data_IF_780973245537
#
_entry.id   IF_780973245537
#
_cell.length_a   1.000
_cell.length_b   1.000
_cell.length_c   1.000
_cell.angle_alpha   90.00
_cell.angle_beta   90.00
_cell.angle_gamma   90.00
#
_symmetry.space_group_name_H-M   'P 1'
#
loop_
_entity.id
_entity.type
_entity.pdbx_description
1 polymer ?
#
# COMPACT_ATOMS: atom_id res chain seq x y z
N UNK A 1 -20.50 0.38 -9.22
CA UNK A 1 -19.68 1.52 -10.02
C UNK A 1 -18.64 0.78 -10.18
N UNK A 2 -18.02 0.75 -12.04
CA UNK A 2 -17.08 -0.38 -11.90
C UNK A 2 -16.18 0.25 -11.60
N UNK A 3 -15.62 2.08 -11.64
CA UNK A 3 -14.47 2.60 -11.32
C UNK A 3 -14.03 2.90 -10.04
N UNK A 4 -14.80 2.30 -8.97
CA UNK A 4 -14.87 2.73 -7.98
C UNK A 4 -12.93 2.86 -7.32
N UNK A 5 -12.66 3.73 -7.08
CA UNK A 5 -11.08 3.61 -6.70
C UNK A 5 -11.38 3.24 -5.32
N UNK A 6 -10.27 2.70 -4.27
CA UNK A 6 -10.22 2.07 -3.00
C UNK A 6 -9.36 4.12 -2.26
N UNK A 7 -9.95 3.59 -1.05
CA UNK A 7 -9.82 4.88 0.20
C UNK A 7 -8.43 5.12 -0.24
N UNK A 8 -7.35 4.46 -0.33
CA UNK A 8 -6.37 4.63 0.18
C UNK A 8 -5.15 5.24 -1.42
N UNK A 9 -6.10 5.31 -2.40
CA UNK A 9 -5.80 5.82 -3.95
C UNK A 9 -6.59 6.81 -3.95
N UNK A 10 -5.39 7.63 -4.82
CA UNK A 10 -5.81 9.20 -5.69
C UNK A 10 -5.83 8.84 -7.28
N UNK A 11 -6.49 9.80 -7.94
CA UNK A 11 -6.42 9.66 -9.18
C UNK A 11 -5.67 11.08 -9.52
N UNK A 12 -4.63 11.21 -10.53
CA UNK A 12 -3.56 12.14 -11.02
C UNK A 12 -4.01 11.81 -12.91
N UNK A 13 -4.36 12.90 -12.91
CA UNK A 13 -4.08 12.67 -14.36
C UNK A 13 -2.70 13.16 -15.34
N UNK A 14 -2.16 12.41 -16.42
CA UNK A 14 -0.90 12.83 -17.31
C UNK A 14 -1.29 13.24 -18.54
N UNK A 15 -1.04 14.20 -18.76
CA UNK A 15 -0.60 15.10 -20.41
C UNK A 15 0.92 14.82 -20.73
N UNK A 16 0.96 13.93 -22.08
CA UNK A 16 2.24 13.71 -22.17
C UNK A 16 2.03 13.40 -24.23
N UNK A 17 3.39 13.69 -24.87
CA UNK A 17 3.22 14.02 -25.95
C UNK A 17 2.78 12.45 -26.59
N UNK A 18 1.78 12.29 -27.78
CA UNK A 18 1.69 11.59 -27.88
C UNK A 18 2.44 10.29 -28.82
N UNK A 19 3.91 10.43 -28.66
CA UNK A 19 5.12 9.90 -29.25
C UNK A 19 5.19 9.33 -28.42
N UNK A 20 5.61 9.71 -26.89
CA UNK A 20 5.50 9.24 -25.52
C UNK A 20 4.73 7.74 -25.34
N UNK A 21 3.12 8.29 -25.27
CA UNK A 21 1.94 7.37 -24.86
C UNK A 21 1.91 6.20 -26.35
N UNK A 22 2.42 6.11 -27.37
CA UNK A 22 2.70 5.49 -28.85
C UNK A 22 3.75 4.57 -28.22
N UNK A 23 4.90 4.88 -27.92
CA UNK A 23 5.73 3.99 -27.69
C UNK A 23 5.75 2.74 -26.16
N UNK A 24 5.00 4.14 -25.08
CA UNK A 24 4.56 2.95 -24.27
C UNK A 24 3.71 2.03 -23.95
N UNK A 25 2.45 2.14 -25.21
CA UNK A 25 1.20 1.32 -25.95
C UNK A 25 2.69 -0.10 -26.48
N UNK A 26 3.02 0.42 -27.51
CA UNK A 26 4.30 -0.78 -28.12
C UNK A 26 5.01 -1.32 -26.92
N UNK A 27 5.21 -1.06 -25.66
CA UNK A 27 6.12 -1.38 -24.47
C UNK A 27 6.05 -2.44 -24.17
N UNK A 28 3.98 -2.19 -23.27
CA UNK A 28 3.46 -2.69 -22.92
C UNK A 28 2.60 -4.08 -24.04
N UNK A 29 2.53 -3.33 -25.27
CA UNK A 29 2.43 -4.91 -25.80
C UNK A 29 3.42 -5.95 -25.93
N UNK A 30 4.73 -5.26 -25.64
CA UNK A 30 5.70 -6.23 -26.55
C UNK A 30 6.20 -7.45 -25.06
N UNK A 31 5.76 -6.42 -23.58
CA UNK A 31 5.97 -6.92 -22.22
C UNK A 31 4.76 -7.39 -21.80
N UNK A 32 3.61 -8.13 -22.15
CA UNK A 32 2.24 -8.99 -22.34
C UNK A 32 1.88 -7.83 -21.25
N UNK A 33 1.59 -6.63 -21.49
CA UNK A 33 1.30 -5.81 -19.83
C UNK A 33 0.74 -4.80 -20.40
N UNK A 34 0.01 -3.96 -19.50
CA UNK A 34 -0.72 -2.57 -19.72
C UNK A 34 -0.01 -0.94 -19.68
N UNK A 35 -0.08 -0.38 -20.41
CA UNK A 35 0.39 0.85 -19.99
C UNK A 35 0.07 1.66 -18.87
N UNK A 36 -1.15 1.45 -18.62
CA UNK A 36 -1.01 1.77 -17.01
C UNK A 36 -0.30 1.14 -15.55
N UNK A 37 -0.19 -0.34 -15.82
CA UNK A 37 0.88 -0.87 -14.98
C UNK A 37 2.02 -0.47 -15.24
N UNK A 38 2.72 -0.02 -16.59
CA UNK A 38 3.82 0.43 -16.78
C UNK A 38 4.38 1.92 -15.65
N UNK A 39 3.19 2.37 -15.78
CA UNK A 39 3.22 3.78 -15.04
C UNK A 39 3.26 3.65 -13.84
N UNK A 40 2.42 2.87 -13.40
CA UNK A 40 2.76 2.50 -11.85
C UNK A 40 3.92 1.91 -11.39
N UNK A 41 4.38 1.27 -12.28
CA UNK A 41 5.47 0.61 -11.85
C UNK A 41 7.19 1.93 -11.90
N UNK A 42 6.56 2.68 -13.25
CA UNK A 42 7.90 4.39 -13.23
C UNK A 42 7.70 4.89 -12.41
N UNK A 43 6.56 5.33 -11.78
CA UNK A 43 6.10 6.03 -10.63
C UNK A 43 6.77 5.41 -9.24
N UNK A 44 6.99 4.68 -9.16
CA UNK A 44 7.14 3.63 -7.64
C UNK A 44 9.31 3.63 -7.52
N UNK A 45 8.85 3.32 -8.74
CA UNK A 45 10.73 3.09 -9.27
C UNK A 45 10.98 5.30 -9.28
N UNK A 46 10.51 5.92 -9.29
CA UNK A 46 11.29 7.07 -9.35
C UNK A 46 10.77 7.68 -7.78
N UNK A 47 9.73 7.48 -7.14
CA UNK A 47 9.67 7.68 -5.57
C UNK A 47 10.83 7.11 -5.06
N UNK A 48 11.08 6.13 -5.46
CA UNK A 48 12.05 5.28 -4.79
C UNK A 48 13.57 5.71 -4.68
N UNK A 49 13.72 6.11 -6.16
CA UNK A 49 14.79 6.60 -5.88
C UNK A 49 15.53 8.07 -5.71
N UNK A 50 14.16 8.95 -5.37
CA UNK A 50 14.39 10.03 -4.87
C UNK A 50 14.63 10.57 -3.33
N UNK A 51 13.64 9.01 -2.76
CA UNK A 51 13.50 8.69 -0.97
C UNK A 51 15.27 7.92 -1.05
N UNK A 52 15.41 7.57 -2.00
CA UNK A 52 17.18 7.23 -1.46
C UNK A 52 18.25 7.92 -2.11
N UNK A 53 18.32 8.98 -2.41
CA UNK A 53 18.86 9.68 -2.74
C UNK A 53 18.94 11.58 -2.58
N UNK A 54 17.96 12.16 -1.85
CA UNK A 54 17.14 13.11 -1.74
C UNK A 54 17.78 13.35 -0.16
N UNK A 55 18.29 14.77 -0.42
CA UNK A 55 18.77 15.39 0.82
C UNK A 55 17.21 15.60 1.86
N UNK A 56 16.42 15.41 1.23
CA UNK A 56 14.94 15.15 2.23
C UNK A 56 14.49 13.84 2.00
N UNK A 57 15.52 13.18 2.15
CA UNK A 57 14.94 11.72 2.38
C UNK A 57 14.21 11.36 3.44
N UNK A 58 14.47 11.80 4.95
CA UNK A 58 13.32 11.57 6.00
C UNK A 58 12.38 11.96 5.68
N UNK A 59 12.43 13.33 5.40
CA UNK A 59 10.95 14.32 5.33
C UNK A 59 9.90 13.32 3.89
N UNK A 60 10.68 12.68 2.86
CA UNK A 60 10.16 11.76 1.93
C UNK A 60 9.55 10.66 2.96
N UNK A 61 10.30 9.92 3.87
CA UNK A 61 9.75 8.60 3.97
C UNK A 61 8.73 9.07 5.50
N UNK A 62 8.58 10.38 6.06
CA UNK A 62 7.80 10.78 7.02
C UNK A 62 6.78 10.98 6.38
N UNK A 63 6.23 11.48 5.19
CA UNK A 63 5.22 11.93 4.27
C UNK A 63 4.31 10.63 3.68
N UNK A 64 4.90 9.71 3.41
CA UNK A 64 4.74 8.27 3.40
C UNK A 64 4.12 7.52 4.41
N UNK A 65 4.85 7.51 5.50
CA UNK A 65 4.35 6.74 6.72
C UNK A 65 3.22 7.59 7.59
N UNK A 66 2.91 8.40 6.72
CA UNK A 66 1.87 9.64 7.69
C UNK A 66 0.20 8.92 6.64
N UNK A 67 0.85 8.42 5.66
CA UNK A 67 0.23 7.96 5.09
C UNK A 67 -0.58 6.24 5.10
N UNK A 68 -0.07 5.93 6.32
CA UNK A 68 -0.01 4.35 6.72
C UNK A 68 -1.60 4.37 7.34
N UNK A 69 -2.22 3.41 7.30
CA UNK A 69 -3.63 3.00 8.02
C UNK A 69 -3.75 2.94 9.40
N UNK A 70 -4.50 3.62 9.86
CA UNK A 70 -4.47 4.09 11.34
C UNK A 70 -5.27 2.91 11.85
N UNK A 71 -4.71 2.48 12.42
CA UNK A 71 -5.63 1.16 13.63
C UNK A 71 -6.87 1.93 14.14
N UNK A 72 -7.85 1.39 14.63
CA UNK A 72 -9.11 2.13 14.98
C UNK A 72 -8.81 1.28 16.45
N UNK A 73 -9.04 2.73 17.17
CA UNK A 73 -9.26 1.91 18.81
C UNK A 73 -10.30 1.06 18.90
N UNK A 74 -11.52 0.45 18.19
CA UNK A 74 -12.37 -0.22 18.34
C UNK A 74 -12.99 -0.87 16.58
N UNK A 75 -13.19 -1.53 16.42
CA UNK A 75 -13.59 -2.50 15.42
C UNK A 75 -15.18 -2.85 15.20
N UNK A 76 -15.60 -2.51 15.09
CA UNK A 76 -17.41 -2.47 15.36
C UNK A 76 -17.89 -3.72 14.32
N UNK A 77 -17.55 -3.74 13.49
CA UNK A 77 -18.09 -5.43 12.27
C UNK A 77 -16.56 -6.04 11.77
N UNK A 78 -16.62 -7.18 11.30
CA UNK A 78 -16.03 -7.88 10.81
C UNK A 78 -15.52 -6.90 9.26
N UNK A 79 -16.45 -6.68 8.73
CA UNK A 79 -15.95 -5.60 7.72
C UNK A 79 -15.13 -4.72 7.65
N UNK A 80 -14.96 -3.92 8.54
CA UNK A 80 -13.72 -2.75 9.52
C UNK A 80 -12.72 -3.71 9.49
N UNK A 81 -13.19 -4.85 9.97
CA UNK A 81 -11.01 -5.35 10.68
C UNK A 81 -11.21 -6.38 8.85
N UNK A 82 -11.83 -7.01 8.18
CA UNK A 82 -11.24 -6.93 6.87
C UNK A 82 -11.05 -5.46 5.93
N UNK A 83 -11.62 -4.62 6.13
CA UNK A 83 -10.83 -3.13 5.29
C UNK A 83 -9.52 -2.66 5.76
N UNK A 84 -9.69 -2.65 7.75
CA UNK A 84 -8.43 -2.51 7.75
C UNK A 84 -6.97 -3.44 7.24
N UNK A 85 -7.46 -4.61 7.33
CA UNK A 85 -6.36 -5.51 6.89
C UNK A 85 -6.46 -5.15 4.90
N UNK A 86 -6.61 -5.17 4.41
CA UNK A 86 -6.68 -4.81 3.00
C UNK A 86 -5.89 -3.45 3.15
N UNK A 87 -6.32 -2.44 3.48
CA UNK A 87 -5.35 -1.54 3.51
C UNK A 87 -3.83 -1.16 4.11
N UNK A 88 -3.33 -2.09 5.20
CA UNK A 88 -2.35 -2.74 5.76
C UNK A 88 -1.50 -3.15 4.43
N UNK A 89 -1.94 -4.31 4.20
CA UNK A 89 -1.67 -4.99 2.70
C UNK A 89 -0.98 -3.99 1.82
N UNK A 90 -1.84 -3.33 1.69
CA UNK A 90 -1.78 -2.35 0.17
C UNK A 90 -0.64 -1.38 0.54
N UNK A 91 -0.24 -1.01 2.02
CA UNK A 91 0.41 -0.10 2.15
C UNK A 91 1.59 -0.99 2.43
N UNK A 92 1.42 -2.20 3.05
CA UNK A 92 3.08 -2.77 2.96
C UNK A 92 3.38 -2.80 1.89
N UNK A 93 2.56 -3.34 0.71
CA UNK A 93 3.45 -3.42 -0.45
C UNK A 93 3.97 -2.08 -1.39
N UNK A 94 3.30 -1.24 -0.84
CA UNK A 94 4.23 0.26 -0.95
C UNK A 94 5.25 0.32 -0.55
N UNK A 95 5.67 0.12 0.88
CA UNK A 95 7.00 0.17 1.73
C UNK A 95 7.64 -0.75 0.76
N UNK A 96 7.43 -2.01 0.59
CA UNK A 96 8.19 -2.92 0.04
C UNK A 96 8.73 -2.47 -1.50
N UNK A 97 7.80 -2.09 -2.62
CA UNK A 97 7.99 -1.02 -3.62
C UNK A 97 8.89 0.06 -3.61
N UNK A 98 9.21 1.01 -2.41
CA UNK A 98 9.86 2.14 -2.07
C UNK A 98 10.90 1.41 -1.30
N UNK A 99 11.34 0.12 -1.34
CA UNK A 99 12.18 -0.23 -0.15
C UNK A 99 12.31 0.29 1.09
N UNK A 100 11.15 0.77 1.65
CA UNK A 100 11.34 1.14 2.68
C UNK A 100 11.13 0.41 3.80
N UNK A 101 10.70 -0.88 3.19
CA UNK A 101 10.88 -1.40 4.87
C UNK A 101 11.31 -3.04 4.11
N UNK A 102 11.87 -3.98 4.59
CA UNK A 102 12.16 -5.33 4.03
C UNK A 102 10.85 -6.11 4.44
N UNK A 103 10.89 -7.22 3.05
CA UNK A 103 9.75 -8.23 3.92
C UNK A 103 9.94 -8.86 4.97
N UNK A 104 10.71 -9.24 5.74
CA UNK A 104 11.09 -9.56 7.15
C UNK A 104 10.64 -8.60 7.92
N UNK A 105 10.97 -7.61 7.63
CA UNK A 105 9.98 -6.60 8.91
C UNK A 105 9.05 -6.18 8.57
N UNK A 106 8.17 -6.36 7.23
CA UNK A 106 6.81 -6.48 7.20
C UNK A 106 6.12 -8.12 7.69
N UNK A 107 6.50 -8.69 7.93
CA UNK A 107 6.42 -10.50 8.21
C UNK A 107 6.39 -10.39 10.22
N UNK A 108 7.35 -9.47 10.61
CA UNK A 108 7.76 -9.42 11.81
C UNK A 108 6.65 -8.43 12.39
N UNK A 109 6.21 -7.38 11.71
CA UNK A 109 5.40 -6.49 12.37
C UNK A 109 3.97 -7.29 12.25
N UNK A 110 3.47 -7.76 11.47
CA UNK A 110 2.19 -8.71 11.22
C UNK A 110 1.81 -9.63 11.58
N UNK A 111 2.92 -10.71 12.51
CA UNK A 111 3.33 -11.48 13.52
C UNK A 111 2.99 -10.68 14.91
N UNK A 112 3.21 -9.75 15.18
CA UNK A 112 2.92 -9.42 16.14
C UNK A 112 1.23 -9.40 16.76
N UNK A 113 1.14 -9.63 17.97
CA UNK A 113 -0.46 -9.34 18.34
C UNK A 113 -0.47 -8.30 18.33
N UNK A 114 -2.19 -8.33 17.91
CA UNK A 114 -2.99 -6.89 18.04
C UNK A 114 -3.10 -6.29 19.88
N UNK A 115 -3.02 -5.08 19.78
CA UNK A 115 -3.50 -4.76 21.13
C UNK A 115 -4.38 -5.82 22.42
N UNK A 116 -4.24 -5.81 22.98
CA UNK A 116 -5.57 -6.20 24.10
C UNK A 116 -6.67 -5.77 23.85
N UNK A 117 -7.10 -4.31 23.20
CA UNK A 117 -8.62 -4.21 22.98
C UNK A 117 -8.74 -4.23 21.78
N UNK A 118 -8.06 -4.79 20.67
CA UNK A 118 -8.26 -5.06 19.45
C UNK A 118 -8.30 -6.69 19.70
N UNK A 119 -7.79 -7.28 20.21
CA UNK A 119 -8.19 -8.64 20.43
C UNK A 119 -9.37 -9.33 21.19
N UNK A 120 -10.42 -8.27 22.02
CA UNK A 120 -11.11 -8.33 22.73
C UNK A 120 -12.53 -8.68 21.75
N UNK A 121 -12.09 -7.40 20.70
CA UNK A 121 -13.02 -6.85 19.72
C UNK A 121 -12.95 -8.48 18.57
N UNK A 122 -12.13 -8.94 18.33
CA UNK A 122 -11.53 -9.96 17.37
C UNK A 122 -12.52 -11.09 17.99
N UNK A 123 -11.95 -11.51 19.54
CA UNK A 123 -12.77 -12.54 20.06
C UNK A 123 -13.96 -12.55 20.06
N UNK A 124 -14.70 -11.68 20.09
CA UNK A 124 -15.70 -11.30 19.90
C UNK A 124 -16.56 -12.61 18.92
N UNK A 125 -15.95 -11.95 17.59
CA UNK A 125 -16.57 -12.46 16.10
C UNK A 125 -15.49 -13.93 15.99
N UNK A 126 -14.63 -13.80 16.54
CA UNK A 126 -13.71 -14.99 15.98
C UNK A 126 -12.84 -15.81 16.63
N UNK A 127 -13.69 -15.71 18.39
CA UNK A 127 -12.68 -16.29 19.34
C UNK A 127 -11.41 -16.55 19.86
N UNK A 128 -10.98 -16.76 19.34
CA UNK A 128 -9.28 -17.41 19.67
C UNK A 128 -8.47 -17.14 18.62
N UNK A 129 -8.25 -16.51 17.52
CA UNK A 129 -7.61 -16.36 16.32
C UNK A 129 -6.94 -15.38 16.55
N UNK A 130 -7.13 -14.27 17.53
CA UNK A 130 -6.03 -12.91 17.73
C UNK A 130 -5.57 -13.11 19.39
N UNK A 131 -5.91 -14.33 20.40
CA UNK A 131 -5.60 -14.44 21.32
C UNK A 131 -4.54 -14.86 21.17
N UNK A 132 -4.14 -15.95 20.40
CA UNK A 132 -3.21 -16.98 20.07
C UNK A 132 -1.86 -16.16 20.14
N UNK A 133 -1.46 -15.55 21.29
CA UNK A 133 -0.38 -14.70 21.67
C UNK A 133 0.37 -15.00 22.29
#
# INVERSE_FOLDING_TARGET
MPNQLSKSKRRQSLAEHEAVLAALTEIARSEDTTVMALLREATRDLVKRKVNRSTQTERLRQLVWQKAPKMPTHFKTAAQVARFKRAQREFDQVLLDLDLASPSTIQQRNSVAPSRRVIRLIDFDQAHAAAAV
#
